data_IF_927420218095
#
_entry.id   IF_927420218095
#
_cell.length_a   1.000
_cell.length_b   1.000
_cell.length_c   1.000
_cell.angle_alpha   90.00
_cell.angle_beta   90.00
_cell.angle_gamma   90.00
#
_symmetry.space_group_name_H-M   'P 1'
#
loop_
_entity.id
_entity.type
_entity.pdbx_description
1 polymer ?
#
# COMPACT_ATOMS: atom_id res chain seq x y z
N UNK A 1 -15.26 -12.86 31.89
CA UNK A 1 -13.98 -11.80 31.79
C UNK A 1 -13.88 -11.30 30.80
N UNK A 2 -14.08 -9.61 30.44
CA UNK A 2 -14.04 -8.63 30.03
C UNK A 2 -12.78 -7.39 29.87
N UNK A 3 -12.02 -8.19 29.23
CA UNK A 3 -10.57 -6.80 29.37
C UNK A 3 -9.81 -6.92 28.13
N UNK A 4 -10.05 -6.64 27.33
CA UNK A 4 -9.14 -6.23 26.19
C UNK A 4 -9.99 -5.19 24.67
N UNK A 5 -10.44 -4.18 25.69
CA UNK A 5 -10.92 -3.43 24.53
C UNK A 5 -10.79 -1.85 24.90
N UNK A 6 -9.04 -1.58 25.29
CA UNK A 6 -8.69 0.27 26.12
C UNK A 6 -7.84 0.05 25.52
N UNK A 7 -7.49 -0.26 24.30
CA UNK A 7 -5.56 0.63 23.66
C UNK A 7 -6.15 1.65 22.59
N UNK A 8 -7.22 1.85 21.52
CA UNK A 8 -7.31 2.64 20.62
C UNK A 8 -7.88 4.06 20.99
N UNK A 9 -7.94 4.38 22.44
CA UNK A 9 -8.65 5.88 23.35
C UNK A 9 -8.04 6.91 23.68
N UNK A 10 -6.70 6.57 23.06
CA UNK A 10 -5.83 7.74 23.65
C UNK A 10 -5.18 8.51 22.55
N UNK A 11 -5.20 8.47 21.48
CA UNK A 11 -4.79 9.88 20.54
C UNK A 11 -5.59 10.57 20.54
N UNK A 12 -5.68 11.08 21.61
CA UNK A 12 -5.87 12.53 21.88
C UNK A 12 -5.34 13.40 20.80
N UNK A 13 -5.64 14.23 19.54
CA UNK A 13 -5.16 14.90 18.82
C UNK A 13 -5.03 16.19 19.44
N UNK A 14 -3.44 16.16 20.04
CA UNK A 14 -2.94 17.44 20.06
C UNK A 14 -2.58 18.30 19.00
N UNK A 15 -3.58 19.03 18.39
CA UNK A 15 -3.67 19.66 16.88
C UNK A 15 -2.47 21.02 17.33
N UNK A 16 -1.38 20.23 16.80
CA UNK A 16 0.14 21.19 16.96
C UNK A 16 -0.23 21.80 15.40
N UNK A 17 -0.45 23.16 15.54
CA UNK A 17 -0.77 24.01 14.51
C UNK A 17 1.35 24.96 14.75
N UNK A 18 2.03 23.80 13.90
CA UNK A 18 3.32 23.45 13.81
C UNK A 18 3.22 23.48 12.48
N UNK A 19 3.93 24.30 11.63
CA UNK A 19 3.60 24.13 10.20
C UNK A 19 4.70 22.87 9.76
N UNK A 20 4.10 21.51 9.27
CA UNK A 20 5.07 20.43 8.90
C UNK A 20 5.02 20.64 7.21
N UNK A 21 6.63 20.90 7.41
CA UNK A 21 6.96 20.72 5.61
C UNK A 21 6.76 19.15 5.52
N UNK A 22 5.58 19.87 4.92
CA UNK A 22 5.29 18.25 3.80
C UNK A 22 6.33 18.01 3.13
N UNK A 23 7.49 16.89 3.80
CA UNK A 23 8.32 15.81 2.95
C UNK A 23 7.93 15.32 2.02
N UNK A 24 8.34 15.61 1.01
CA UNK A 24 7.47 14.42 -0.17
C UNK A 24 8.62 13.12 -0.48
N UNK A 25 8.19 12.05 0.38
CA UNK A 25 8.81 10.97 0.13
C UNK A 25 8.84 10.45 -1.18
N UNK A 26 9.33 10.75 -1.96
CA UNK A 26 9.58 9.71 -3.05
C UNK A 26 10.24 8.53 -3.69
N UNK A 27 9.47 7.83 -3.81
CA UNK A 27 9.81 6.67 -3.58
C UNK A 27 10.53 5.99 -5.58
N UNK A 28 11.40 6.66 -5.77
CA UNK A 28 11.90 6.61 -6.69
C UNK A 28 13.07 5.47 -6.66
N UNK A 29 12.96 4.82 -7.79
CA UNK A 29 14.10 3.48 -7.77
C UNK A 29 15.56 3.70 -7.20
N UNK A 30 15.68 3.16 -6.24
CA UNK A 30 16.75 2.19 -5.66
C UNK A 30 16.68 1.02 -6.22
N UNK A 31 17.01 0.94 -7.35
CA UNK A 31 17.06 -0.35 -8.24
C UNK A 31 17.84 -1.42 -8.00
N UNK A 32 18.18 -1.56 -6.86
CA UNK A 32 19.05 -2.79 -6.37
C UNK A 32 19.13 -4.23 -6.39
N UNK A 33 17.56 -4.62 -6.03
CA UNK A 33 16.83 -5.78 -6.19
C UNK A 33 15.47 -5.61 -6.27
N UNK A 34 14.86 -5.46 -6.86
CA UNK A 34 13.37 -5.69 -7.09
C UNK A 34 13.08 -7.22 -7.69
N UNK A 35 12.69 -8.25 -6.62
CA UNK A 35 12.10 -9.35 -6.64
C UNK A 35 10.81 -9.81 -7.40
N UNK A 36 10.42 -10.37 -8.63
CA UNK A 36 9.88 -10.67 -8.88
C UNK A 36 9.03 -12.01 -7.72
N UNK A 37 7.83 -11.41 -8.20
CA UNK A 37 6.47 -12.05 -7.06
C UNK A 37 6.27 -13.29 -8.23
N UNK A 38 5.91 -14.54 -7.39
CA UNK A 38 5.46 -15.98 -8.41
C UNK A 38 4.19 -15.74 -7.39
N UNK A 39 3.83 -16.57 -8.52
CA UNK A 39 2.24 -17.16 -7.85
C UNK A 39 2.60 -18.73 -7.02
N UNK A 40 1.82 -18.60 -6.24
CA UNK A 40 1.46 -20.19 -5.37
C UNK A 40 1.26 -20.90 -6.58
N UNK A 41 1.16 -22.13 -6.14
CA UNK A 41 0.92 -23.37 -7.33
C UNK A 41 -0.29 -23.73 -7.41
N UNK A 42 -0.81 -23.36 -8.62
CA UNK A 42 -1.93 -23.52 -9.30
C UNK A 42 -2.66 -22.16 -9.71
N UNK A 43 -2.60 -20.70 -9.05
CA UNK A 43 -2.46 -19.36 -9.27
C UNK A 43 -1.87 -18.93 -10.81
N UNK A 44 -2.74 -18.24 -11.27
CA UNK A 44 -2.15 -17.42 -12.80
C UNK A 44 -2.79 -16.21 -12.80
N UNK A 45 -2.99 -15.35 -14.25
CA UNK A 45 -3.15 -13.79 -13.92
C UNK A 45 -4.63 -13.75 -13.79
N UNK A 46 -5.19 -14.60 -13.99
CA UNK A 46 -6.48 -14.86 -14.48
C UNK A 46 -7.55 -14.72 -12.69
N UNK A 47 -6.79 -15.50 -12.24
CA UNK A 47 -7.22 -15.32 -10.41
C UNK A 47 -6.87 -14.08 -10.05
N UNK A 48 -5.87 -13.31 -10.28
CA UNK A 48 -5.51 -11.96 -9.77
C UNK A 48 -6.25 -10.99 -10.37
N UNK A 49 -6.48 -11.03 -11.49
CA UNK A 49 -7.38 -10.26 -12.51
C UNK A 49 -8.73 -10.15 -11.96
N UNK A 50 -9.98 -11.82 -11.57
CA UNK A 50 -10.77 -11.62 -11.13
C UNK A 50 -10.68 -11.13 -9.94
N UNK A 51 -9.96 -11.22 -8.81
CA UNK A 51 -9.86 -10.28 -7.63
C UNK A 51 -9.69 -9.46 -7.84
N UNK A 52 -9.08 -8.53 -8.63
CA UNK A 52 -9.37 -6.59 -8.90
C UNK A 52 -10.46 -6.14 -9.66
N UNK A 53 -11.11 -7.55 -9.95
CA UNK A 53 -12.54 -6.87 -10.57
C UNK A 53 -13.75 -7.03 -9.65
N UNK A 54 -13.58 -8.05 -8.13
CA UNK A 54 -14.01 -7.91 -6.89
C UNK A 54 -14.12 -6.32 -6.16
N UNK A 55 -15.05 -6.09 -5.93
CA UNK A 55 -15.44 -4.60 -5.28
C UNK A 55 -15.18 -4.43 -4.13
N UNK A 56 -16.19 -6.02 -3.84
CA UNK A 56 -16.32 -6.24 -2.31
C UNK A 56 -15.01 -7.18 -1.30
N UNK A 57 -14.02 -7.35 -2.36
CA UNK A 57 -12.67 -7.63 -1.58
C UNK A 57 -11.19 -6.92 -1.80
N UNK A 58 -11.32 -5.97 -2.89
CA UNK A 58 -10.41 -4.90 -3.28
C UNK A 58 -11.06 -3.57 -3.40
N UNK A 59 -10.81 -2.57 -3.25
CA UNK A 59 -11.08 -1.26 -4.03
C UNK A 59 -9.26 -0.67 -4.79
N UNK A 60 -9.71 -0.13 -5.90
CA UNK A 60 -8.37 0.43 -6.57
C UNK A 60 -8.57 2.05 -6.31
N UNK A 61 -7.33 2.61 -6.44
CA UNK A 61 -7.75 4.15 -5.95
C UNK A 61 -8.06 4.93 -7.12
N UNK A 62 -9.18 4.31 -8.27
CA UNK A 62 -9.22 5.09 -9.65
C UNK A 62 -10.44 5.08 -9.69
N UNK A 63 -11.12 5.72 -10.66
CA UNK A 63 -12.67 6.24 -10.87
C UNK A 63 -13.48 4.70 -11.19
N UNK A 64 -13.16 3.89 -11.70
CA UNK A 64 -13.87 2.49 -11.02
C UNK A 64 -13.61 1.94 -10.42
N UNK A 65 -13.48 2.08 -9.22
CA UNK A 65 -12.98 1.46 -7.83
C UNK A 65 -12.21 0.37 -8.06
N UNK A 66 -12.04 -0.42 -9.38
CA UNK A 66 -11.66 -1.93 -9.64
C UNK A 66 -10.99 -2.28 -11.13
N UNK A 67 -10.68 -2.89 -11.18
CA UNK A 67 -9.75 -3.45 -12.44
C UNK A 67 -10.97 -3.31 -13.73
N UNK A 68 -10.72 -2.27 -14.81
CA UNK A 68 -11.67 -2.16 -15.76
C UNK A 68 -10.72 -2.28 -16.82
N UNK A 69 -11.31 -3.89 -17.39
CA UNK A 69 -10.93 -4.41 -18.89
C UNK A 69 -12.01 -4.72 -19.66
N UNK A 70 -11.66 -3.86 -20.88
CA UNK A 70 -12.63 -3.85 -21.82
C UNK A 70 -12.43 -5.07 -22.98
N UNK A 71 -13.84 -4.95 -23.76
CA UNK A 71 -14.33 -6.15 -24.47
C UNK A 71 -12.79 -6.70 -25.36
N UNK A 72 -11.98 -6.16 -25.07
CA UNK A 72 -10.92 -6.53 -26.20
C UNK A 72 -9.55 -7.41 -25.27
N UNK A 73 -9.49 -7.42 -24.08
CA UNK A 73 -8.65 -7.92 -23.27
C UNK A 73 -7.47 -6.71 -23.18
N UNK A 74 -8.24 -5.22 -22.93
CA UNK A 74 -7.42 -4.36 -22.40
C UNK A 74 -7.68 -3.71 -21.69
N UNK A 75 -6.73 -2.90 -21.02
CA UNK A 75 -6.96 -1.76 -19.87
C UNK A 75 -8.25 -0.86 -20.82
N UNK A 76 -8.89 -0.75 -19.82
CA UNK A 76 -10.31 0.40 -20.21
C UNK A 76 -9.99 1.49 -19.10
N UNK A 77 -8.67 1.91 -18.66
CA UNK A 77 -8.84 2.91 -17.56
C UNK A 77 -7.16 2.87 -17.91
N UNK A 78 -6.44 4.00 -17.18
CA UNK A 78 -4.97 4.66 -16.86
C UNK A 78 -4.76 4.16 -15.67
N UNK A 79 -3.86 3.37 -15.27
CA UNK A 79 -3.24 3.50 -13.82
C UNK A 79 -1.77 3.99 -13.36
N UNK A 80 -1.44 5.55 -14.05
CA UNK A 80 0.04 5.66 -13.79
C UNK A 80 -0.14 6.70 -12.38
N UNK A 81 -1.02 7.16 -12.30
CA UNK A 81 -0.83 8.48 -10.89
C UNK A 81 -1.55 8.21 -10.02
N UNK A 82 -1.09 7.93 -8.60
CA UNK A 82 -2.19 8.19 -7.41
C UNK A 82 -2.55 8.97 -7.91
N UNK A 83 -4.93 8.65 -7.69
CA UNK A 83 -5.04 9.98 -8.12
C UNK A 83 -5.16 10.38 -6.55
N UNK A 84 -5.20 12.09 -6.89
CA UNK A 84 -4.98 13.30 -5.96
C UNK A 84 -5.74 13.04 -4.58
N UNK A 85 -7.10 12.21 -4.73
CA UNK A 85 -7.63 11.35 -3.40
C UNK A 85 -6.58 10.73 -2.40
N UNK A 86 -5.58 10.07 -3.14
CA UNK A 86 -4.88 9.08 -1.70
C UNK A 86 -3.92 10.87 -0.36
N UNK A 87 -4.46 11.65 -0.97
CA UNK A 87 -3.90 12.67 0.64
C UNK A 87 -4.63 12.49 1.79
N UNK A 88 -5.60 12.14 1.50
CA UNK A 88 -6.38 12.16 2.78
C UNK A 88 -6.37 11.22 4.29
N UNK A 89 -5.79 9.75 4.04
CA UNK A 89 -5.79 8.56 4.92
C UNK A 89 -4.55 8.38 4.95
N UNK A 90 -4.21 8.16 6.50
CA UNK A 90 -3.11 7.02 7.44
C UNK A 90 -2.08 8.22 7.87
N UNK A 91 -1.35 8.66 6.68
CA UNK A 91 0.00 9.12 6.64
C UNK A 91 0.11 10.68 6.40
N UNK A 92 0.82 11.64 7.79
CA UNK A 92 1.11 12.80 7.53
C UNK A 92 2.04 13.51 6.23
N UNK A 93 1.80 12.72 5.58
CA UNK A 93 3.18 12.77 4.45
C UNK A 93 2.04 12.60 3.12
N UNK A 94 3.13 13.08 1.85
CA UNK A 94 2.98 12.81 0.69
C UNK A 94 3.92 11.20 -0.14
N UNK A 95 3.25 11.07 -0.51
CA UNK A 95 3.76 9.38 -0.50
C UNK A 95 3.69 9.77 -2.06
N UNK A 96 4.77 9.48 -2.52
CA UNK A 96 4.89 9.01 -4.38
C UNK A 96 5.41 7.54 -4.61
N UNK A 97 4.55 6.76 -5.29
CA UNK A 97 4.21 5.32 -4.87
C UNK A 97 3.64 5.64 -6.82
N UNK A 98 4.74 4.77 -7.42
CA UNK A 98 4.27 4.37 -8.79
C UNK A 98 2.77 3.62 -8.98
N UNK A 99 2.06 3.96 -10.29
CA UNK A 99 0.84 3.66 -9.89
C UNK A 99 -0.07 4.24 -9.15
N UNK A 100 -1.65 3.58 -9.24
CA UNK A 100 -3.15 3.12 -8.09
C UNK A 100 -2.66 2.31 -7.23
N UNK A 101 -2.59 2.50 -5.85
CA UNK A 101 -2.96 1.48 -4.80
C UNK A 101 -4.27 0.76 -4.55
N UNK A 102 -3.79 -0.05 -3.67
CA UNK A 102 -4.74 -1.02 -3.54
C UNK A 102 -5.23 -0.15 -2.20
N UNK A 103 -6.86 -0.55 -1.82
CA UNK A 103 -7.95 -0.68 -0.46
C UNK A 103 -8.43 -2.36 -0.06
N UNK A 104 -8.01 -2.50 0.68
CA UNK A 104 -8.89 -4.22 1.18
C UNK A 104 -8.77 -3.88 2.59
N UNK A 105 -10.30 -4.08 3.11
CA UNK A 105 -10.75 -4.17 4.37
C UNK A 105 -11.16 -2.73 4.62
N UNK A 106 -12.54 -2.23 5.06
CA UNK A 106 -13.20 -1.10 5.53
C UNK A 106 -13.01 -1.30 7.16
N UNK A 107 -14.10 -2.52 7.28
CA UNK A 107 -13.94 -3.05 8.32
C UNK A 107 -13.27 -3.25 9.92
N UNK A 108 -11.89 -3.40 9.60
CA UNK A 108 -11.02 -3.99 10.72
C UNK A 108 -9.62 -2.70 10.51
N UNK A 109 -9.70 -1.66 9.98
CA UNK A 109 -8.88 -0.60 10.10
C UNK A 109 -8.24 -1.50 8.77
N UNK A 110 -7.88 -0.24 7.63
CA UNK A 110 -7.05 -0.33 6.43
C UNK A 110 -6.10 -1.21 6.11
N UNK A 111 -6.40 -2.29 5.79
CA UNK A 111 -5.05 -2.86 4.89
C UNK A 111 -5.02 -3.30 3.42
N UNK A 112 -3.51 -2.31 3.31
CA UNK A 112 -2.87 -2.40 1.96
C UNK A 112 -2.48 -3.47 1.63
N UNK A 113 -2.73 -4.40 2.01
CA UNK A 113 -2.43 -6.34 1.68
C UNK A 113 -3.19 -6.72 2.11
N UNK A 114 -3.88 -7.26 1.60
CA UNK A 114 -4.82 -7.95 1.74
C UNK A 114 -4.79 -9.41 1.72
N UNK A 115 -5.40 -10.35 2.57
CA UNK A 115 -5.34 -11.67 2.99
C UNK A 115 -5.26 -12.64 1.30
N UNK A 116 -6.74 -12.36 0.73
CA UNK A 116 -6.60 -12.39 -0.33
C UNK A 116 -5.55 -12.29 -1.48
N UNK A 117 -5.36 -11.19 -1.72
CA UNK A 117 -3.64 -10.83 -2.17
C UNK A 117 -2.83 -11.75 -1.93
N UNK A 118 -2.44 -11.43 -0.42
CA UNK A 118 -1.24 -12.70 0.08
C UNK A 118 -1.44 -14.11 -0.09
N UNK A 119 -2.47 -14.92 -0.38
CA UNK A 119 -2.63 -15.78 -1.05
C UNK A 119 -2.64 -16.65 -2.32
N UNK A 120 -2.34 -15.18 -3.56
CA UNK A 120 -2.00 -15.53 -4.35
C UNK A 120 -0.39 -15.86 -4.70
N UNK A 121 0.89 -14.97 -4.04
CA UNK A 121 1.72 -14.90 -4.14
C UNK A 121 2.35 -15.37 -3.45
N UNK A 122 3.41 -16.27 -3.28
CA UNK A 122 4.49 -17.20 -2.55
C UNK A 122 5.32 -16.44 -1.56
N UNK A 123 5.60 -14.68 -1.75
CA UNK A 123 6.40 -13.69 -1.42
C UNK A 123 5.76 -12.57 -0.11
N UNK A 124 4.50 -13.30 -0.27
CA UNK A 124 3.99 -12.46 0.22
C UNK A 124 2.73 -13.27 1.86
N UNK A 125 3.16 -14.35 1.78
CA UNK A 125 2.69 -14.89 2.62
C UNK A 125 2.92 -14.58 4.42
N UNK A 126 4.48 -14.28 4.43
CA UNK A 126 4.81 -13.74 5.67
C UNK A 126 5.47 -12.48 6.04
N UNK A 127 4.37 -11.30 4.95
CA UNK A 127 4.24 -10.21 5.05
C UNK A 127 2.86 -9.59 5.76
N UNK A 128 3.33 -8.83 6.71
CA UNK A 128 2.40 -8.29 7.29
C UNK A 128 1.84 -7.24 6.83
N UNK A 129 1.05 -6.66 6.79
CA UNK A 129 0.50 -5.31 6.18
C UNK A 129 0.90 -4.26 7.10
N UNK A 130 1.12 -4.30 8.30
CA UNK A 130 2.32 -2.71 9.29
C UNK A 130 2.68 -4.01 10.01
N UNK A 131 3.90 -3.47 10.69
CA UNK A 131 4.67 -4.00 11.76
C UNK A 131 4.78 -2.77 12.44
N UNK A 132 5.39 -3.14 13.50
CA UNK A 132 6.00 -2.09 14.57
C UNK A 132 6.61 -2.31 15.34
N UNK A 133 7.84 -1.86 15.56
CA UNK A 133 9.53 -2.30 16.32
C UNK A 133 9.29 -0.98 16.91
N UNK A 134 9.10 -1.73 18.36
CA UNK A 134 9.73 0.13 19.63
C UNK A 134 11.22 -0.59 19.84
N UNK A 135 12.10 0.40 19.79
CA UNK A 135 13.31 0.36 19.59
C UNK A 135 13.91 1.17 20.97
N UNK A 136 13.07 1.51 21.59
CA UNK A 136 13.20 2.71 22.81
C UNK A 136 11.46 3.61 23.45
N UNK A 137 11.61 4.09 24.45
CA UNK A 137 10.18 5.11 25.15
C UNK A 137 10.59 6.00 23.31
N UNK A 138 11.42 6.43 22.95
CA UNK A 138 11.48 7.60 22.49
C UNK A 138 11.35 7.39 20.59
N UNK A 139 11.46 6.25 20.62
CA UNK A 139 11.80 5.67 19.21
C UNK A 139 10.82 4.03 18.74
N UNK A 140 10.26 4.51 17.98
CA UNK A 140 9.53 3.45 17.11
C UNK A 140 9.71 3.31 15.34
N UNK A 141 9.34 2.01 14.61
CA UNK A 141 9.36 1.73 13.87
C UNK A 141 8.96 1.60 13.32
N UNK A 142 7.59 1.93 12.29
CA UNK A 142 6.48 1.16 11.42
C UNK A 142 7.13 0.88 9.91
N UNK A 143 7.02 -0.31 9.97
CA UNK A 143 6.96 -0.50 8.39
C UNK A 143 5.74 -1.14 7.40
N UNK A 144 5.08 -0.54 6.38
CA UNK A 144 4.05 -0.38 6.00
C UNK A 144 4.81 -1.00 4.40
N UNK A 145 3.58 -2.23 3.67
CA UNK A 145 3.13 -2.63 2.77
C UNK A 145 2.16 -2.05 1.60
N UNK A 146 2.47 -1.08 0.65
CA UNK A 146 1.59 -1.07 0.01
C UNK A 146 1.57 -1.80 -1.45
N UNK A 147 0.67 -1.76 -2.02
CA UNK A 147 0.00 -2.51 -3.54
C UNK A 147 -0.34 -1.69 -4.60
N UNK A 148 0.20 -1.21 -5.23
CA UNK A 148 0.34 -0.77 -6.91
C UNK A 148 -0.55 -1.22 -8.38
N UNK A 149 -1.18 -0.76 -8.96
CA UNK A 149 -1.36 -1.12 -10.18
C UNK A 149 -0.59 -0.44 -11.25
N UNK A 150 0.44 -0.52 -11.87
CA UNK A 150 0.64 0.54 -13.19
C UNK A 150 0.64 0.02 -14.35
N UNK A 151 -0.30 0.85 -15.26
CA UNK A 151 -0.59 0.49 -16.66
C UNK A 151 -1.28 1.40 -17.40
N UNK A 152 -1.11 1.30 -18.96
CA UNK A 152 -1.64 2.48 -19.77
C UNK A 152 -3.05 1.60 -19.89
N UNK A 153 -3.97 2.54 -20.41
CA UNK A 153 -5.21 2.64 -20.88
C UNK A 153 -5.12 1.95 -22.54
N UNK A 154 -5.70 0.55 -22.75
CA UNK A 154 -5.87 0.04 -24.00
C UNK A 154 -4.24 -0.55 -23.87
N UNK A 155 -3.36 -1.21 -22.91
CA UNK A 155 -2.91 -1.97 -22.86
C UNK A 155 -3.23 -3.61 -22.81
N UNK A 156 -2.87 -4.31 -22.88
CA UNK A 156 -2.87 -6.02 -22.86
C UNK A 156 -2.42 -6.27 -21.54
N UNK A 157 -1.75 -5.52 -21.18
CA UNK A 157 -1.24 -6.06 -19.19
C UNK A 157 -0.88 -4.75 -18.41
N UNK A 158 -0.31 -5.39 -17.64
CA UNK A 158 -0.36 -3.68 -16.43
C UNK A 158 0.87 -4.48 -15.38
N UNK A 159 1.61 -3.97 -14.55
CA UNK A 159 2.39 -3.59 -13.74
C UNK A 159 1.57 -4.46 -11.98
N UNK A 160 1.68 -4.65 -11.15
CA UNK A 160 1.72 -4.97 -9.55
C UNK A 160 2.92 -4.54 -9.40
N UNK A 161 2.97 -3.68 -7.95
CA UNK A 161 4.55 -3.33 -7.59
C UNK A 161 3.47 -3.69 -5.97
N UNK A 162 5.06 -4.07 -5.06
CA UNK A 162 4.98 -3.92 -4.08
C UNK A 162 5.63 -2.83 -3.28
N UNK A 163 5.46 -1.69 -2.75
CA UNK A 163 6.32 -0.92 -1.78
C UNK A 163 6.17 -1.03 -0.75
N UNK A 164 7.57 -0.98 0.10
CA UNK A 164 7.86 -1.29 1.43
C UNK A 164 7.96 0.00 2.27
N UNK A 165 7.41 1.02 2.89
CA UNK A 165 8.10 2.22 3.33
C UNK A 165 8.29 1.99 5.12
N UNK A 166 9.15 2.41 5.33
CA UNK A 166 9.82 2.28 6.61
C UNK A 166 9.77 3.76 7.39
N UNK A 167 9.09 3.80 7.93
CA UNK A 167 8.98 5.56 9.27
C UNK A 167 9.54 5.38 10.42
N UNK A 168 10.71 6.00 10.78
CA UNK A 168 11.35 5.68 12.07
C UNK A 168 10.90 7.35 12.67
N UNK A 169 9.96 7.47 13.83
CA UNK A 169 9.50 8.10 14.54
C UNK A 169 10.66 8.50 16.19
N UNK A 170 11.01 9.36 15.97
CA UNK A 170 11.91 9.83 17.09
C UNK A 170 10.94 10.98 18.10
N UNK A 171 11.11 10.74 19.10
CA UNK A 171 9.90 11.91 20.16
C UNK A 171 11.28 12.13 20.95
N UNK A 172 11.30 13.45 21.12
CA UNK A 172 12.28 14.32 22.04
C UNK A 172 11.74 15.33 22.48
N UNK A 173 11.62 15.38 23.62
CA UNK A 173 10.53 16.79 24.14
C UNK A 173 9.26 17.10 23.92
N UNK A 174 8.44 16.28 23.71
CA UNK A 174 7.27 16.16 23.17
C UNK A 174 7.31 16.56 21.70
N UNK A 175 8.23 16.80 20.91
CA UNK A 175 8.40 17.24 19.48
C UNK A 175 8.75 15.56 18.78
N UNK A 176 7.58 15.39 17.71
CA UNK A 176 8.10 14.45 16.82
C UNK A 176 9.23 14.89 15.59
N UNK A 177 10.08 13.96 15.41
CA UNK A 177 11.11 13.65 13.71
C UNK A 177 10.47 12.48 13.48
N UNK A 178 10.19 12.35 11.99
CA UNK A 178 9.76 11.37 11.13
C UNK A 178 11.03 11.12 10.11
N UNK A 179 11.73 10.06 10.10
CA UNK A 179 12.60 10.05 8.75
C UNK A 179 11.55 9.07 8.12
N UNK A 180 11.56 9.20 6.59
CA UNK A 180 10.89 7.77 6.13
C UNK A 180 12.19 7.46 5.03
N UNK A 181 12.23 5.94 4.66
CA UNK A 181 12.48 5.48 3.61
C UNK A 181 11.72 4.64 2.72
N UNK A 182 11.62 4.73 1.61
CA UNK A 182 10.71 4.19 0.52
C UNK A 182 11.51 3.38 -0.42
N UNK A 183 11.11 1.98 -0.56
CA UNK A 183 11.53 1.08 -1.58
C UNK A 183 11.00 -0.20 -2.69
N UNK A 184 9.96 -0.04 -3.81
CA UNK A 184 9.79 -0.96 -4.18
C UNK A 184 10.61 -2.27 -4.06
N UNK A 185 9.73 -3.15 -3.45
CA UNK A 185 10.70 -4.94 -3.12
C UNK A 185 10.33 -5.81 -4.04
N UNK A 186 8.80 -5.85 -4.75
CA UNK A 186 8.38 -6.95 -5.37
C UNK A 186 7.70 -6.67 -6.51
N UNK A 187 7.81 -6.85 -7.73
CA UNK A 187 7.03 -6.66 -8.74
C UNK A 187 6.56 -7.76 -9.73
N UNK A 188 5.44 -7.16 -10.58
CA UNK A 188 5.04 -8.35 -11.69
C UNK A 188 4.38 -7.90 -12.95
N UNK A 189 4.78 -8.23 -13.86
CA UNK A 189 3.56 -8.10 -14.97
C UNK A 189 2.60 -9.37 -15.28
N UNK A 190 1.39 -8.47 -15.43
CA UNK A 190 0.24 -9.19 -15.74
C UNK A 190 -0.60 -9.14 -16.97
N UNK A 191 -0.60 -10.25 -17.55
CA UNK A 191 -1.28 -10.26 -18.96
C UNK A 191 -2.84 -10.31 -19.11
N UNK A 192 -3.37 -9.81 -19.53
CA UNK A 192 -5.15 -9.78 -19.61
C UNK A 192 -5.63 -10.65 -20.44
#
# INVERSE_FOLDING_TARGET
MKKILTILTSFNLIAVSGGLTLSVISCDDKTNDVNQLNYVEGKNDSDLISLLKDSEKIIIASESGTLNVNKNNKLGEEYIIPSESFNEFILFWKLDIEGVLFISNFDTGENYLSDDFKALFTELKDLNGTEIVDLNEEEKVYTYYFTSIFGYKGDTSFDINITKVISKVTIINEKSSVLSDCSKIYSKTINI
#
